data_IF_896366421840
#
_entry.id   IF_896366421840
#
_cell.length_a   1.000
_cell.length_b   1.000
_cell.length_c   1.000
_cell.angle_alpha   90.00
_cell.angle_beta   90.00
_cell.angle_gamma   90.00
#
_symmetry.space_group_name_H-M   'P 1'
#
loop_
_entity.id
_entity.type
_entity.pdbx_description
1 polymer ?
#
# COMPACT_ATOMS: atom_id res chain seq x y z
N UNK A 1 -56.61 -4.58 -53.00
CA UNK A 1 -55.62 -5.07 -52.96
C UNK A 1 -54.73 -4.60 -51.78
N UNK A 2 -54.52 -5.41 -50.69
CA UNK A 2 -54.01 -5.58 -49.36
C UNK A 2 -52.26 -5.62 -49.44
N UNK A 3 -52.05 -4.24 -49.52
CA UNK A 3 -50.15 -4.28 -48.89
C UNK A 3 -50.30 -4.52 -47.19
N UNK A 4 -49.21 -5.34 -47.44
CA UNK A 4 -48.60 -6.20 -46.11
C UNK A 4 -47.39 -4.62 -45.98
N UNK A 5 -47.01 -4.47 -44.91
CA UNK A 5 -46.40 -3.18 -43.95
C UNK A 5 -45.17 -4.51 -43.30
N UNK A 6 -44.05 -4.64 -44.13
CA UNK A 6 -42.96 -5.50 -42.98
C UNK A 6 -42.44 -4.44 -42.10
N UNK A 7 -42.81 -4.70 -40.40
CA UNK A 7 -41.95 -4.42 -39.41
C UNK A 7 -40.62 -4.96 -39.41
N UNK A 8 -39.53 -3.95 -39.26
CA UNK A 8 -38.13 -3.87 -39.26
C UNK A 8 -38.09 -4.12 -37.53
N UNK A 9 -37.74 -5.55 -37.08
CA UNK A 9 -37.66 -5.32 -35.70
C UNK A 9 -35.78 -4.79 -35.11
N UNK A 10 -35.56 -3.39 -34.63
CA UNK A 10 -34.85 -3.16 -34.57
C UNK A 10 -33.74 -3.77 -32.89
N UNK A 11 -33.24 -4.90 -32.62
CA UNK A 11 -32.86 -5.41 -31.98
C UNK A 11 -31.67 -4.82 -31.30
N UNK A 12 -31.72 -3.67 -30.08
CA UNK A 12 -30.63 -2.88 -29.93
C UNK A 12 -29.72 -3.87 -28.44
N UNK A 13 -28.69 -4.03 -29.45
CA UNK A 13 -27.81 -4.27 -28.44
C UNK A 13 -27.51 -3.75 -27.18
N UNK A 14 -27.85 -3.92 -26.12
CA UNK A 14 -26.88 -3.40 -24.88
C UNK A 14 -25.24 -3.65 -25.01
N UNK A 15 -24.33 -3.26 -25.24
CA UNK A 15 -23.04 -3.61 -24.64
C UNK A 15 -23.19 -3.13 -23.39
N UNK A 16 -22.96 -4.11 -22.68
CA UNK A 16 -22.65 -4.25 -21.41
C UNK A 16 -20.74 -3.66 -21.47
N UNK A 17 -20.82 -2.51 -20.56
CA UNK A 17 -19.40 -1.92 -20.80
C UNK A 17 -18.71 -2.47 -19.56
N UNK A 18 -17.41 -3.49 -19.57
CA UNK A 18 -17.12 -4.33 -18.55
C UNK A 18 -16.28 -2.82 -18.11
N UNK A 19 -16.85 -2.24 -16.54
CA UNK A 19 -15.78 -1.53 -15.99
C UNK A 19 -14.22 -2.53 -15.46
N UNK A 20 -13.71 -2.56 -16.55
CA UNK A 20 -12.37 -3.26 -16.03
C UNK A 20 -11.35 -2.40 -16.20
N UNK A 21 -10.28 -2.10 -15.60
CA UNK A 21 -8.97 -1.31 -15.17
C UNK A 21 -8.95 0.25 -15.27
N UNK A 22 -9.89 0.76 -14.11
CA UNK A 22 -9.47 2.15 -13.49
C UNK A 22 -7.88 2.08 -12.55
N UNK A 23 -6.82 1.02 -12.19
CA UNK A 23 -6.51 0.50 -10.97
C UNK A 23 -4.76 1.67 -11.32
N UNK A 24 -4.69 2.14 -12.97
CA UNK A 24 -3.36 2.68 -13.29
C UNK A 24 -3.32 4.29 -12.53
N UNK A 25 -4.00 4.66 -12.34
CA UNK A 25 -4.71 6.09 -11.72
C UNK A 25 -5.58 6.78 -10.49
N UNK A 26 -4.76 5.70 -9.29
CA UNK A 26 -5.70 6.03 -7.96
C UNK A 26 -5.21 6.86 -7.77
N UNK A 27 -4.96 8.28 -7.22
CA UNK A 27 -4.40 8.87 -6.60
C UNK A 27 -4.06 8.74 -5.26
N UNK A 28 -4.78 8.39 -3.92
CA UNK A 28 -4.72 7.95 -3.25
C UNK A 28 -4.29 6.51 -2.98
N UNK A 29 -3.81 5.42 -3.86
CA UNK A 29 -2.77 5.00 -4.40
C UNK A 29 -0.88 5.08 -4.17
N UNK A 30 -0.81 6.33 -5.20
CA UNK A 30 -0.15 6.97 -5.77
C UNK A 30 0.71 6.63 -4.81
N UNK A 31 1.02 7.48 -3.84
CA UNK A 31 1.68 7.87 -2.48
C UNK A 31 2.29 6.37 -2.21
N UNK A 32 1.31 5.55 -1.67
CA UNK A 32 1.59 4.01 -1.02
C UNK A 32 2.26 3.50 -1.98
N UNK A 33 2.35 3.08 -3.60
CA UNK A 33 3.05 2.83 -4.40
C UNK A 33 4.74 3.17 -4.22
N UNK A 34 4.60 3.94 -4.39
CA UNK A 34 5.93 5.35 -4.21
C UNK A 34 6.72 5.01 -3.09
N UNK A 35 5.85 4.88 -1.95
CA UNK A 35 6.31 4.31 -0.51
C UNK A 35 7.26 3.16 -1.10
N UNK A 36 6.43 2.04 -1.07
CA UNK A 36 6.67 0.92 -1.48
C UNK A 36 8.05 0.77 -2.30
N UNK A 37 7.88 1.38 -3.31
CA UNK A 37 8.69 1.32 -4.61
C UNK A 37 9.93 1.66 -4.08
N UNK A 38 10.09 2.73 -3.17
CA UNK A 38 11.25 3.61 -2.42
C UNK A 38 11.72 2.74 -1.62
N UNK A 39 11.04 2.14 -0.65
CA UNK A 39 11.56 1.48 0.24
C UNK A 39 12.07 0.21 -0.13
N UNK A 40 12.03 -0.79 -1.06
CA UNK A 40 12.28 -1.34 -1.75
C UNK A 40 13.65 -1.29 -2.77
N UNK A 41 13.79 0.15 -2.58
CA UNK A 41 15.07 0.42 -3.20
C UNK A 41 16.04 0.82 -2.47
N UNK A 42 15.66 0.62 -0.77
CA UNK A 42 16.21 1.52 0.33
C UNK A 42 16.94 3.18 -0.49
N UNK A 43 15.60 3.64 -0.77
CA UNK A 43 15.90 5.23 -1.00
C UNK A 43 14.63 6.23 0.06
N UNK A 44 15.25 6.53 1.18
CA UNK A 44 14.81 6.68 2.30
C UNK A 44 14.16 7.86 2.07
N UNK A 45 15.11 8.85 1.11
CA UNK A 45 14.22 10.40 0.80
C UNK A 45 13.29 10.15 0.16
N UNK A 46 13.26 9.29 -1.04
CA UNK A 46 12.40 9.22 -1.95
C UNK A 46 11.06 8.61 -0.87
N UNK A 47 11.60 7.66 -0.08
CA UNK A 47 10.03 7.10 1.18
C UNK A 47 9.60 8.41 1.48
N UNK A 48 10.72 9.30 2.81
CA UNK A 48 10.55 10.21 2.91
C UNK A 48 9.59 11.63 2.37
N UNK A 49 9.67 11.30 0.88
CA UNK A 49 8.90 12.77 0.10
C UNK A 49 7.47 12.22 0.02
N UNK A 50 7.09 10.87 0.29
CA UNK A 50 5.47 10.48 -0.28
C UNK A 50 4.81 10.76 1.57
N UNK A 51 5.49 11.66 2.43
CA UNK A 51 4.71 11.68 3.60
C UNK A 51 4.93 13.31 4.20
N UNK A 52 3.96 13.65 5.31
CA UNK A 52 3.59 14.46 5.41
C UNK A 52 4.90 15.21 5.94
N UNK A 53 5.56 16.22 6.22
CA UNK A 53 6.58 16.69 6.87
C UNK A 53 5.91 17.81 8.03
N UNK A 54 4.97 16.99 9.60
CA UNK A 54 4.59 17.70 9.91
C UNK A 54 4.29 17.29 11.72
N UNK A 55 4.21 17.42 12.63
CA UNK A 55 4.09 16.77 13.53
C UNK A 55 2.76 15.77 14.02
N UNK A 56 2.01 15.93 12.78
CA UNK A 56 1.02 15.05 12.49
C UNK A 56 1.41 13.65 11.91
N UNK A 57 2.26 13.39 11.60
CA UNK A 57 3.27 12.09 11.43
C UNK A 57 3.12 11.09 12.10
N UNK A 58 2.94 9.53 11.88
CA UNK A 58 2.38 8.87 12.59
C UNK A 58 2.98 7.51 12.09
N UNK A 59 4.19 6.74 12.60
CA UNK A 59 4.56 5.32 12.49
C UNK A 59 4.29 4.18 13.08
N UNK A 60 3.58 3.12 12.98
CA UNK A 60 3.27 2.53 13.89
C UNK A 60 3.56 1.30 13.58
N UNK A 61 4.92 -0.02 13.84
CA UNK A 61 5.33 -1.13 13.05
C UNK A 61 6.02 -1.85 14.21
N UNK A 62 6.19 -2.83 13.45
CA UNK A 62 6.63 -4.16 14.81
C UNK A 62 7.61 -4.08 15.36
N UNK A 63 9.02 -3.17 14.66
CA UNK A 63 10.31 -2.96 15.17
C UNK A 63 10.61 -2.25 16.18
N UNK A 64 10.81 -2.42 17.24
CA UNK A 64 11.18 -1.22 18.48
C UNK A 64 12.01 0.02 17.77
N UNK A 65 11.40 1.02 18.83
CA UNK A 65 10.45 1.40 19.52
C UNK A 65 9.41 1.21 19.10
N UNK A 66 8.59 1.05 18.30
CA UNK A 66 7.19 0.63 17.81
C UNK A 66 5.83 1.65 17.00
N UNK A 67 6.86 3.09 17.53
CA UNK A 67 5.81 4.27 17.16
C UNK A 67 7.46 5.29 16.60
N UNK A 68 6.90 5.99 15.55
CA UNK A 68 7.62 7.48 15.42
C UNK A 68 6.30 8.27 14.68
N UNK A 69 7.41 9.57 14.85
CA UNK A 69 6.20 10.80 14.79
C UNK A 69 6.77 11.81 15.10
N UNK A 70 6.51 12.96 14.01
CA UNK A 70 6.73 14.13 13.82
C UNK A 70 7.46 14.15 12.25
N UNK A 71 7.82 15.09 11.87
CA UNK A 71 8.70 15.32 10.41
C UNK A 71 9.64 14.88 10.00
N UNK A 72 10.28 13.79 10.90
CA UNK A 72 11.33 12.79 10.80
C UNK A 72 11.40 11.50 10.78
N UNK A 73 9.90 11.01 10.86
CA UNK A 73 9.68 9.91 11.46
C UNK A 73 10.01 8.68 10.40
N UNK A 74 9.90 8.82 9.27
CA UNK A 74 10.24 8.00 8.32
C UNK A 74 11.70 7.90 8.71
N UNK A 75 12.26 8.44 8.96
CA UNK A 75 13.68 9.09 9.15
C UNK A 75 14.36 8.23 9.77
N UNK A 76 14.15 8.11 10.92
CA UNK A 76 13.79 7.32 11.89
C UNK A 76 13.84 6.14 12.24
N UNK A 77 12.59 5.53 11.68
CA UNK A 77 11.61 4.38 11.80
C UNK A 77 12.97 3.91 10.76
N UNK A 78 13.25 4.11 9.29
CA UNK A 78 14.35 3.51 8.63
C UNK A 78 15.59 3.33 9.11
N UNK A 79 16.06 3.97 10.12
CA UNK A 79 17.58 3.38 10.91
C UNK A 79 16.97 2.75 11.62
N UNK A 80 16.19 2.72 12.39
CA UNK A 80 16.09 1.56 13.47
C UNK A 80 15.32 0.08 13.16
N UNK A 81 14.77 0.38 11.91
CA UNK A 81 14.66 -1.03 11.17
C UNK A 81 15.72 -1.55 10.51
N UNK A 82 16.55 -0.58 9.85
CA UNK A 82 18.30 -1.28 9.57
C UNK A 82 18.78 -1.71 10.39
N UNK A 83 18.77 -1.09 11.61
CA UNK A 83 19.87 -1.44 12.69
C UNK A 83 19.11 -2.51 13.06
N UNK A 84 18.05 -3.13 13.30
CA UNK A 84 17.26 -4.18 13.49
C UNK A 84 16.94 -5.36 12.99
N UNK A 85 17.09 -5.18 11.66
CA UNK A 85 17.81 -6.01 10.43
C UNK A 85 19.24 -6.66 10.19
N UNK A 86 20.11 -5.83 11.01
CA UNK A 86 21.36 -6.17 10.96
C UNK A 86 21.68 -7.06 12.13
N UNK A 87 21.06 -6.23 13.38
CA UNK A 87 20.94 -7.41 14.52
C UNK A 87 20.39 -8.64 14.58
N UNK A 88 19.30 -9.06 13.72
CA UNK A 88 18.54 -10.13 13.31
C UNK A 88 18.71 -10.82 12.08
N UNK A 89 19.97 -10.99 11.74
CA UNK A 89 20.67 -11.23 10.59
C UNK A 89 19.74 -11.02 8.96
N UNK A 90 18.91 -10.24 8.73
CA UNK A 90 17.68 -9.94 7.91
C UNK A 90 18.29 -9.25 6.83
N UNK A 91 18.46 -10.52 5.51
CA UNK A 91 18.73 -9.30 4.68
C UNK A 91 17.90 -9.43 3.26
N UNK A 92 17.65 -9.06 1.83
CA UNK A 92 16.65 -9.24 1.02
C UNK A 92 15.32 -9.07 1.38
N UNK A 93 15.13 -7.82 2.02
CA UNK A 93 13.98 -7.50 2.34
C UNK A 93 13.27 -6.99 1.46
N UNK A 94 11.69 -7.08 1.36
CA UNK A 94 11.05 -6.63 0.04
C UNK A 94 9.35 -6.95 0.24
N UNK A 95 8.61 -5.42 0.23
CA UNK A 95 7.27 -5.37 0.84
C UNK A 95 6.73 -5.37 -0.67
N UNK A 96 5.21 -5.91 -0.62
CA UNK A 96 4.71 -6.18 -1.82
C UNK A 96 2.86 -6.25 -1.83
N UNK A 97 2.31 -5.13 -2.04
CA UNK A 97 1.12 -4.75 -1.42
C UNK A 97 -0.21 -5.45 -2.86
N UNK A 98 -0.79 -5.98 -2.31
CA UNK A 98 -2.32 -5.80 -2.93
C UNK A 98 -3.09 -4.77 -3.46
N UNK A 99 -4.04 -4.92 -4.33
CA UNK A 99 -5.18 -3.58 -4.23
C UNK A 99 -5.85 -3.55 -3.17
N UNK A 100 -6.57 -2.48 -2.67
CA UNK A 100 -6.57 -2.08 -1.25
C UNK A 100 -7.93 -2.51 -1.25
N UNK A 101 -8.39 -2.95 -0.02
CA UNK A 101 -9.40 -3.12 0.54
C UNK A 101 -10.77 -2.87 1.02
N UNK A 102 -9.88 -1.29 1.61
CA UNK A 102 -11.09 -0.97 1.53
C UNK A 102 -10.13 0.83 1.30
N UNK A 103 -11.26 1.86 0.86
CA UNK A 103 -10.83 3.10 0.28
C UNK A 103 -11.79 4.21 1.08
N UNK A 104 -11.27 5.24 1.97
CA UNK A 104 -12.67 6.40 2.08
C UNK A 104 -11.93 7.39 2.02
N UNK A 105 -12.95 8.47 1.93
CA UNK A 105 -12.52 9.57 2.09
C UNK A 105 -13.53 10.98 2.22
N UNK A 106 -13.00 11.85 3.30
CA UNK A 106 -13.97 12.73 3.66
C UNK A 106 -12.96 14.04 3.86
N UNK A 107 -13.53 14.86 2.65
CA UNK A 107 -13.00 16.28 2.43
C UNK A 107 -11.38 15.78 2.10
N UNK A 108 -10.47 16.49 2.38
CA UNK A 108 -9.01 16.36 2.44
C UNK A 108 -8.66 15.37 3.08
N UNK A 109 -9.24 14.21 3.55
CA UNK A 109 -8.77 13.11 4.65
C UNK A 109 -9.30 11.94 3.21
N UNK A 110 -8.28 10.96 3.76
CA UNK A 110 -8.41 9.49 3.52
C UNK A 110 -8.07 8.48 4.39
N UNK A 111 -8.87 7.27 4.22
CA UNK A 111 -8.35 6.23 4.97
C UNK A 111 -8.38 4.97 4.13
N UNK A 112 -7.08 3.91 4.01
CA UNK A 112 -6.77 3.24 2.88
C UNK A 112 -6.59 1.67 3.66
N UNK A 113 -6.95 0.41 3.63
CA UNK A 113 -6.58 -0.75 4.12
C UNK A 113 -5.88 -1.41 2.76
N UNK A 114 -4.61 -1.45 3.12
CA UNK A 114 -3.52 -2.73 1.68
C UNK A 114 -3.05 -3.73 2.48
N UNK A 115 -3.67 -4.83 2.00
CA UNK A 115 -2.59 -6.26 2.35
C UNK A 115 -1.54 -6.47 1.80
N UNK A 116 -0.35 -6.34 2.49
CA UNK A 116 0.89 -6.64 2.28
C UNK A 116 1.77 -7.77 2.09
N UNK A 117 2.50 -8.54 2.16
CA UNK A 117 3.45 -9.24 1.77
C UNK A 117 4.76 -8.84 2.34
N UNK A 118 5.42 -9.42 3.70
CA UNK A 118 7.08 -8.76 4.01
C UNK A 118 7.84 -10.18 3.64
N UNK A 119 8.79 -10.20 2.30
CA UNK A 119 9.76 -11.27 2.23
C UNK A 119 10.96 -10.77 2.56
N UNK A 120 11.76 -11.77 3.03
CA UNK A 120 13.20 -11.42 3.68
C UNK A 120 14.04 -13.02 3.42
N UNK A 121 15.24 -12.93 4.08
CA UNK A 121 15.59 -13.95 4.25
C UNK A 121 16.55 -13.33 5.95
N UNK A 122 16.54 -14.51 6.73
CA UNK A 122 16.66 -14.39 7.89
C UNK A 122 17.55 -15.87 8.28
N UNK A 123 19.15 -15.54 8.49
CA UNK A 123 19.97 -16.61 8.92
C UNK A 123 20.42 -17.39 7.36
N UNK A 124 19.96 -16.67 5.93
CA UNK A 124 19.80 -17.23 4.81
C UNK A 124 18.95 -17.85 4.63
N UNK A 125 17.72 -18.23 5.75
CA UNK A 125 16.45 -19.15 5.52
C UNK A 125 15.25 -17.70 4.80
N UNK A 126 14.94 -18.30 3.39
CA UNK A 126 13.53 -17.46 2.82
C UNK A 126 12.36 -17.49 4.20
N UNK A 127 12.09 -16.23 4.70
CA UNK A 127 11.36 -15.65 5.68
C UNK A 127 9.88 -14.99 4.89
N UNK A 128 8.10 -15.47 5.34
CA UNK A 128 7.73 -14.43 4.61
C UNK A 128 6.63 -14.07 5.90
N UNK A 129 5.69 -12.46 5.96
CA UNK A 129 5.13 -12.33 6.65
C UNK A 129 4.01 -11.93 5.58
N UNK A 130 2.31 -12.27 5.76
CA UNK A 130 0.75 -12.39 5.42
C UNK A 130 1.08 -10.51 6.54
N UNK A 131 0.63 -9.72 6.03
CA UNK A 131 0.21 -8.20 6.85
C UNK A 131 -0.62 -7.78 6.17
N UNK A 132 -1.46 -6.79 7.02
CA UNK A 132 -2.01 -5.27 6.43
C UNK A 132 -1.17 -4.40 6.64
N UNK A 133 -1.19 -3.01 5.76
CA UNK A 133 -0.87 -2.04 6.09
C UNK A 133 -2.27 -0.70 6.29
N UNK A 134 -2.42 -0.03 7.34
CA UNK A 134 -3.63 0.90 7.03
C UNK A 134 -3.07 1.99 7.35
N UNK A 135 -3.36 3.08 5.99
CA UNK A 135 -3.03 4.42 6.11
C UNK A 135 -3.93 5.57 6.21
N UNK A 136 -3.44 6.42 6.52
CA UNK A 136 -4.21 7.92 6.58
C UNK A 136 -3.43 8.87 5.68
N UNK A 137 -4.18 9.22 5.09
CA UNK A 137 -3.84 10.34 3.92
C UNK A 137 -4.19 11.70 3.90
N UNK A 138 -3.60 12.58 3.51
CA UNK A 138 -4.16 14.37 4.12
C UNK A 138 -3.72 14.95 2.32
N UNK A 139 -4.47 15.68 1.48
CA UNK A 139 -4.65 16.16 0.67
C UNK A 139 -4.11 17.45 0.58
N UNK A 140 -3.00 17.72 0.08
CA UNK A 140 -2.26 18.94 -0.06
C UNK A 140 -2.03 19.19 -1.61
N UNK A 141 -1.56 20.43 -1.61
CA UNK A 141 -1.67 21.05 -3.16
C UNK A 141 -0.82 20.52 -4.01
N UNK A 142 -0.40 19.56 -3.63
CA UNK A 142 0.09 18.47 -4.83
C UNK A 142 -0.12 17.36 -5.23
N UNK A 143 -1.32 16.77 -4.56
CA UNK A 143 -1.60 15.53 -4.07
C UNK A 143 -1.96 15.07 -2.73
N UNK A 144 -2.36 13.65 -2.66
CA UNK A 144 -1.93 13.11 -1.45
C UNK A 144 -0.88 12.69 -0.84
N UNK A 145 -0.67 12.88 0.48
CA UNK A 145 0.78 12.64 1.15
C UNK A 145 -0.06 11.33 2.33
N UNK A 146 0.81 10.57 2.80
CA UNK A 146 0.29 9.78 3.63
C UNK A 146 0.69 10.81 5.00
N UNK A 147 -0.40 10.20 5.70
CA UNK A 147 -0.32 11.28 7.46
C UNK A 147 0.45 10.22 8.61
N UNK A 148 -0.50 9.04 8.49
CA UNK A 148 0.08 8.23 9.11
C UNK A 148 -0.06 6.79 8.67
N UNK A 149 0.56 5.26 8.88
CA UNK A 149 0.43 4.05 8.88
C UNK A 149 0.89 3.34 9.72
N UNK A 150 0.23 1.83 9.80
CA UNK A 150 0.62 0.88 11.04
C UNK A 150 0.63 -0.52 9.80
N UNK A 151 1.83 -1.00 10.12
CA UNK A 151 2.07 -2.65 10.19
C UNK A 151 1.40 -3.47 10.80
N UNK A 152 0.77 -4.33 10.41
CA UNK A 152 -0.29 -5.27 11.37
C UNK A 152 -0.11 -6.74 11.17
N UNK A 153 0.38 -7.67 11.31
CA UNK A 153 0.90 -8.87 11.00
C UNK A 153 0.97 -9.94 12.04
N UNK A 154 0.94 -11.44 11.86
CA UNK A 154 0.87 -12.07 12.92
C UNK A 154 2.46 -12.54 13.43
N UNK A 155 3.54 -11.97 12.78
CA UNK A 155 4.78 -12.11 12.55
C UNK A 155 5.23 -13.15 11.52
N UNK A 156 6.79 -12.95 11.40
CA UNK A 156 7.04 -13.98 10.45
C UNK A 156 7.32 -15.29 10.21
N UNK A 157 7.28 -16.17 8.92
CA UNK A 157 7.29 -17.89 9.15
C UNK A 157 8.20 -18.13 7.73
N UNK A 158 8.49 -19.14 7.73
CA UNK A 158 9.45 -19.51 6.95
C UNK A 158 8.62 -19.51 5.90
N UNK A 159 9.36 -19.30 4.46
CA UNK A 159 8.16 -18.90 2.96
C UNK A 159 7.86 -20.57 2.47
N UNK A 160 6.99 -20.62 2.01
CA UNK A 160 6.09 -21.74 1.53
C UNK A 160 5.49 -22.69 2.59
N UNK A 161 5.38 -22.76 3.94
CA UNK A 161 4.61 -23.31 4.98
C UNK A 161 3.50 -22.66 4.55
N UNK A 162 2.11 -23.73 4.97
CA UNK A 162 0.78 -23.26 5.06
C UNK A 162 0.58 -22.72 6.60
N UNK A 163 -0.50 -21.79 6.34
CA UNK A 163 -1.35 -21.74 7.58
C UNK A 163 -1.54 -22.46 7.98
N UNK A 164 -0.85 -23.02 9.53
CA UNK A 164 -1.67 -23.66 10.75
C UNK A 164 -2.64 -23.07 11.05
#
# INVERSE_FOLDING_TARGET
MRALGLGTLVVSLMAGGFAGAQTANDPLMAPIKTFMETFNKGDVAGAAATHVKTAALTIVDEVPPYLWHGPDAVTAWSTDLDAYAKKQGITEQMVTISAPTRKETIGDLAYVIVPAVYSFKQGGAAMSQSAQMTFTLTKGPSGWLIQSWTWTGPGSRPAGKPKS
#
